data_IF_082322360847
#
_entry.id   IF_082322360847
#
_cell.length_a   1.000
_cell.length_b   1.000
_cell.length_c   1.000
_cell.angle_alpha   90.00
_cell.angle_beta   90.00
_cell.angle_gamma   90.00
#
_symmetry.space_group_name_H-M   'P 1'
#
loop_
_entity.id
_entity.type
_entity.pdbx_description
1 polymer ?
#
# COMPACT_ATOMS: atom_id res chain seq x y z
N UNK A 1 -2.11 -11.16 50.61
CA UNK A 1 -3.51 -10.24 50.21
C UNK A 1 -3.29 -9.55 48.66
N UNK A 2 -4.37 -9.77 48.00
CA UNK A 2 -4.30 -9.26 46.65
C UNK A 2 -3.35 -8.81 45.91
N UNK A 3 -3.26 -10.10 44.93
CA UNK A 3 -4.09 -10.04 43.32
C UNK A 3 -3.49 -8.60 42.45
N UNK A 4 -3.16 -8.34 41.27
CA UNK A 4 -3.98 -9.05 40.08
C UNK A 4 -2.43 -9.23 38.69
N UNK A 5 -2.36 -9.92 38.23
CA UNK A 5 -1.61 -9.85 37.21
C UNK A 5 -2.49 -9.20 35.52
N UNK A 6 -1.88 -8.39 35.49
CA UNK A 6 -2.91 -7.88 33.87
C UNK A 6 -1.92 -8.23 32.91
N UNK A 7 -3.31 -9.17 32.14
CA UNK A 7 -2.83 -10.08 31.32
C UNK A 7 -2.65 -9.33 29.75
N UNK A 8 -2.66 -9.75 28.59
CA UNK A 8 -1.95 -9.24 27.44
C UNK A 8 -2.80 -8.26 26.79
N UNK A 9 -2.14 -7.42 26.69
CA UNK A 9 -2.60 -6.26 25.67
C UNK A 9 -2.26 -7.00 24.11
N UNK A 10 -3.29 -7.70 23.45
CA UNK A 10 -3.29 -7.49 21.82
C UNK A 10 -2.85 -5.66 21.58
N UNK A 11 -2.66 -5.79 20.25
CA UNK A 11 -2.78 -4.43 19.62
C UNK A 11 -1.28 -3.42 19.35
N UNK A 12 -0.36 -4.16 18.56
CA UNK A 12 -0.41 -3.13 17.31
C UNK A 12 0.55 -4.05 16.85
N UNK A 13 -0.12 -4.52 15.50
CA UNK A 13 0.65 -5.07 14.03
C UNK A 13 1.50 -3.89 13.91
N UNK A 14 2.91 -4.06 13.84
CA UNK A 14 4.05 -3.53 13.76
C UNK A 14 3.57 -2.19 12.36
N UNK A 15 2.89 -1.19 13.02
CA UNK A 15 2.61 0.13 12.32
C UNK A 15 4.53 -0.14 11.57
N UNK A 16 4.86 -0.87 10.62
CA UNK A 16 5.96 -0.42 9.83
C UNK A 16 5.82 0.63 9.17
N UNK A 17 6.78 1.80 9.77
CA UNK A 17 6.44 3.24 8.36
C UNK A 17 7.21 2.79 7.63
N UNK A 18 6.75 1.76 6.72
CA UNK A 18 7.09 1.36 5.49
C UNK A 18 7.38 3.24 4.54
N UNK A 19 8.47 3.65 4.55
CA UNK A 19 9.19 4.56 3.65
C UNK A 19 8.59 4.36 2.23
N UNK A 20 8.36 5.21 1.95
CA UNK A 20 7.33 5.48 0.41
C UNK A 20 7.76 4.91 -0.01
N UNK A 21 9.29 4.68 -0.29
CA UNK A 21 10.03 3.93 -1.30
C UNK A 21 9.85 2.10 -1.32
N UNK A 22 9.74 1.61 0.15
CA UNK A 22 9.92 0.60 0.58
C UNK A 22 8.08 -0.16 0.07
N UNK A 23 7.14 0.56 0.31
CA UNK A 23 5.46 0.63 -0.36
C UNK A 23 5.40 0.83 -1.64
N UNK A 24 5.78 1.06 -2.42
CA UNK A 24 6.46 1.33 -4.05
C UNK A 24 7.00 0.23 -4.16
N UNK A 25 8.00 -0.28 -3.61
CA UNK A 25 8.21 -2.08 -4.12
C UNK A 25 7.27 -2.62 -3.59
N UNK A 26 6.77 -2.63 -2.27
CA UNK A 26 5.41 -3.98 -1.74
C UNK A 26 4.77 -3.84 -3.00
N UNK A 27 4.27 -2.67 -3.63
CA UNK A 27 3.17 -2.30 -4.87
C UNK A 27 3.47 -3.28 -6.09
N UNK A 28 4.94 -3.35 -6.66
CA UNK A 28 5.41 -3.32 -7.72
C UNK A 28 5.38 -4.84 -7.84
N UNK A 29 5.89 -5.32 -6.45
CA UNK A 29 5.78 -7.02 -6.46
C UNK A 29 4.32 -7.76 -6.31
N UNK A 30 3.46 -6.73 -5.68
CA UNK A 30 2.00 -7.12 -5.60
C UNK A 30 1.48 -7.39 -7.45
N UNK A 31 1.96 -5.94 -7.71
CA UNK A 31 1.85 -6.09 -9.13
C UNK A 31 2.52 -6.90 -10.60
N UNK A 32 3.44 -7.55 -9.61
CA UNK A 32 4.03 -8.62 -10.29
C UNK A 32 3.49 -10.28 -10.15
N UNK A 33 2.86 -10.28 -8.67
CA UNK A 33 2.42 -11.37 -8.41
C UNK A 33 1.05 -12.03 -9.01
N UNK A 34 0.01 -10.42 -9.03
CA UNK A 34 -1.11 -10.27 -9.45
C UNK A 34 -1.76 -9.74 -10.36
N UNK A 35 -1.60 -10.70 -11.72
CA UNK A 35 -1.98 -9.52 -12.15
C UNK A 35 -3.62 -8.89 -12.68
N UNK A 36 -4.12 -9.29 -12.16
CA UNK A 36 -5.45 -8.58 -11.83
C UNK A 36 -5.88 -7.20 -11.12
N UNK A 37 -4.49 -7.30 -9.86
CA UNK A 37 -3.97 -6.31 -9.36
C UNK A 37 -3.58 -5.70 -10.38
N UNK A 38 -2.75 -5.28 -11.53
CA UNK A 38 -1.56 -5.19 -12.46
C UNK A 38 -2.92 -4.56 -13.39
N UNK A 39 -3.85 -5.23 -13.89
CA UNK A 39 -5.10 -4.19 -14.62
C UNK A 39 -5.58 -3.62 -14.07
N UNK A 40 -6.33 -4.29 -13.20
CA UNK A 40 -7.38 -3.10 -12.19
C UNK A 40 -6.04 -1.68 -11.89
N UNK A 41 -5.00 -1.22 -11.33
CA UNK A 41 -3.78 -0.36 -11.03
C UNK A 41 -4.14 0.08 -12.52
N UNK A 42 -3.63 -0.57 -14.32
CA UNK A 42 -3.57 -0.35 -15.44
C UNK A 42 -4.99 0.76 -15.42
N UNK A 43 -6.10 -0.10 -15.37
CA UNK A 43 -7.24 0.45 -15.79
C UNK A 43 -7.82 1.87 -14.69
N UNK A 44 -7.43 2.13 -13.14
CA UNK A 44 -7.60 3.29 -12.55
C UNK A 44 -6.93 4.58 -13.27
N UNK A 45 -7.51 5.08 -13.66
CA UNK A 45 -7.51 6.75 -14.22
C UNK A 45 -6.50 7.82 -13.22
N UNK A 46 -6.93 7.34 -12.09
CA UNK A 46 -6.67 8.42 -11.19
C UNK A 46 -5.64 8.02 -9.88
N UNK A 47 -4.30 8.75 -9.50
CA UNK A 47 -3.65 8.18 -8.07
C UNK A 47 -4.26 7.82 -7.29
N UNK A 48 -5.72 8.26 -7.03
CA UNK A 48 -6.17 8.46 -5.86
C UNK A 48 -7.27 6.58 -5.17
N UNK A 49 -7.70 6.44 -6.63
CA UNK A 49 -8.19 5.32 -6.80
C UNK A 49 -7.20 3.56 -6.98
N UNK A 50 -6.01 3.88 -7.56
CA UNK A 50 -4.74 3.40 -7.54
C UNK A 50 -4.38 3.21 -5.68
N UNK A 51 -4.47 4.71 -5.01
CA UNK A 51 -3.89 4.00 -4.00
C UNK A 51 -5.24 3.55 -3.19
N UNK A 52 -6.36 3.92 -3.09
CA UNK A 52 -7.50 3.44 -2.40
C UNK A 52 -7.57 1.67 -3.00
N UNK A 53 -7.40 1.20 -4.15
CA UNK A 53 -7.13 -0.32 -4.53
C UNK A 53 -6.06 -0.56 -3.55
N UNK A 54 -4.88 -0.11 -3.49
CA UNK A 54 -3.63 -0.57 -3.00
C UNK A 54 -4.33 -0.94 -1.36
N UNK A 55 -4.65 0.10 -0.48
CA UNK A 55 -5.11 -0.11 0.68
C UNK A 55 -5.93 -1.43 0.75
N UNK A 56 -6.81 -1.98 -0.26
CA UNK A 56 -7.51 -2.93 0.33
C UNK A 56 -7.02 -4.14 0.10
N UNK A 57 -5.64 -4.06 -0.60
CA UNK A 57 -4.24 -5.06 -0.73
C UNK A 57 -3.71 -4.99 0.96
N UNK A 58 -3.57 -4.02 1.91
CA UNK A 58 -3.29 -4.10 3.20
C UNK A 58 -1.75 -2.64 2.90
N UNK A 59 -1.82 -2.50 1.30
CA UNK A 59 -0.71 -1.40 1.16
C UNK A 59 -0.63 -0.20 1.36
N UNK A 60 -0.16 0.30 2.55
CA UNK A 60 -0.19 1.95 2.55
C UNK A 60 0.34 3.00 1.51
N UNK A 61 0.08 3.11 0.18
CA UNK A 61 0.92 3.54 -0.34
C UNK A 61 -0.45 5.26 -0.37
N UNK A 62 0.51 6.16 -0.54
CA UNK A 62 -0.40 7.41 -0.63
C UNK A 62 -0.54 7.83 -2.35
N UNK A 63 -1.42 8.14 -2.60
CA UNK A 63 -1.94 9.24 -4.08
C UNK A 63 -0.18 10.04 -4.33
N UNK A 64 0.41 10.52 -3.50
CA UNK A 64 1.03 11.28 -4.24
C UNK A 64 2.75 10.52 -4.10
N UNK A 65 2.67 9.66 -3.07
CA UNK A 65 3.86 8.95 -3.65
C UNK A 65 3.80 8.36 -5.25
N UNK A 66 2.35 7.56 -5.35
CA UNK A 66 2.07 7.06 -6.79
C UNK A 66 2.26 8.16 -7.98
N UNK A 67 1.61 9.73 -7.37
CA UNK A 67 2.05 10.62 -8.36
C UNK A 67 3.57 11.18 -8.28
N UNK A 68 4.39 11.08 -7.68
CA UNK A 68 5.99 11.40 -7.72
C UNK A 68 6.26 9.89 -8.50
N UNK A 69 6.08 9.38 -8.77
CA UNK A 69 6.87 7.63 -8.82
C UNK A 69 5.84 7.39 -10.14
N UNK A 70 5.04 8.26 -10.80
CA UNK A 70 4.13 7.59 -12.29
C UNK A 70 5.00 7.58 -13.26
N UNK A 71 4.86 6.55 -14.31
CA UNK A 71 5.71 6.46 -15.53
C UNK A 71 7.13 5.97 -15.35
N UNK A 72 7.65 6.03 -13.26
CA UNK A 72 8.75 4.93 -13.09
C UNK A 72 8.60 3.38 -12.91
N UNK A 73 8.77 2.48 -12.77
CA UNK A 73 9.03 1.20 -11.84
C UNK A 73 7.76 0.45 -12.90
N UNK A 74 7.31 0.70 -14.02
CA UNK A 74 6.51 0.65 -14.54
C UNK A 74 4.80 0.87 -14.40
N UNK A 75 4.93 1.49 -13.72
CA UNK A 75 3.28 2.63 -13.21
C UNK A 75 3.04 2.92 -14.09
N UNK A 76 1.32 3.11 -14.20
CA UNK A 76 0.96 3.91 -15.54
C UNK A 76 1.08 5.27 -15.24
N UNK A 77 0.99 6.04 -16.37
CA UNK A 77 1.04 7.68 -16.10
C UNK A 77 -0.14 8.11 -16.23
N UNK A 78 -0.41 7.84 -15.13
CA UNK A 78 -2.09 8.71 -14.64
C UNK A 78 -1.67 10.24 -14.94
N UNK A 79 -2.77 10.26 -15.78
CA UNK A 79 -2.92 11.59 -16.13
C UNK A 79 -3.38 12.90 -15.49
N UNK A 80 -3.76 12.47 -14.68
CA UNK A 80 -5.02 13.41 -13.72
C UNK A 80 -6.56 12.22 -13.77
#
# INVERSE_FOLDING_TARGET
>A
MQAVPSAPGLMAPERTVHTSLDDLHALQRLASHDPVFAQALKNTGSTHAAASLAARHGLHVSAESLWRNRGRHGLPTWRG
#
